data_IF_059021023667
#
_entry.id   IF_059021023667
#
_cell.length_a   1.000
_cell.length_b   1.000
_cell.length_c   1.000
_cell.angle_alpha   90.00
_cell.angle_beta   90.00
_cell.angle_gamma   90.00
#
_symmetry.space_group_name_H-M   'P 1'
#
loop_
_entity.id
_entity.type
_entity.pdbx_description
1 polymer ?
#
# COMPACT_ATOMS: atom_id res chain seq x y z
N UNK A 1 -24.18 -9.01 -6.24
CA UNK A 1 -22.44 -9.16 -6.63
C UNK A 1 -21.82 -8.06 -7.43
N UNK A 2 -22.34 -7.87 -7.86
CA UNK A 2 -21.36 -6.05 -8.43
C UNK A 2 -21.72 -5.06 -7.62
N UNK A 3 -22.74 -4.51 -6.78
CA UNK A 3 -22.45 -3.49 -5.47
C UNK A 3 -21.20 -3.63 -4.96
N UNK A 4 -21.17 -5.28 -4.50
CA UNK A 4 -19.54 -5.44 -3.56
C UNK A 4 -18.58 -5.48 -4.35
N UNK A 5 -18.39 -5.62 -6.15
CA UNK A 5 -17.30 -5.63 -6.27
C UNK A 5 -17.11 -4.07 -6.40
N UNK A 6 -18.14 -3.30 -6.58
CA UNK A 6 -17.60 -1.52 -6.74
C UNK A 6 -17.12 -1.08 -5.65
N UNK A 7 -18.20 -1.73 -4.40
CA UNK A 7 -17.31 -1.05 -2.84
C UNK A 7 -16.36 -1.91 -3.04
N UNK A 8 -15.79 -3.05 -3.18
CA UNK A 8 -13.91 -3.42 -2.63
C UNK A 8 -13.24 -2.88 -3.61
N UNK A 9 -13.86 -2.78 -5.01
CA UNK A 9 -12.77 -1.69 -6.20
C UNK A 9 -12.33 -0.09 -5.04
N UNK A 10 -13.58 0.52 -5.04
CA UNK A 10 -13.73 1.74 -4.41
C UNK A 10 -12.83 1.92 -3.12
N UNK A 11 -13.16 0.81 -2.38
CA UNK A 11 -12.10 0.73 -1.09
C UNK A 11 -10.60 0.97 -1.53
N UNK A 12 -9.77 0.01 -2.30
CA UNK A 12 -8.80 -0.43 -2.77
C UNK A 12 -8.73 0.97 -3.23
N UNK A 13 -9.05 1.72 -3.90
CA UNK A 13 -8.41 3.10 -4.72
C UNK A 13 -8.26 3.85 -3.47
N UNK A 14 -9.20 3.69 -2.49
CA UNK A 14 -9.22 4.69 -1.06
C UNK A 14 -8.16 4.54 -0.22
N UNK A 15 -7.28 3.09 -0.30
CA UNK A 15 -6.60 2.94 0.84
C UNK A 15 -5.39 3.19 -0.08
N UNK A 16 -5.10 2.87 -1.38
CA UNK A 16 -4.32 3.51 -2.48
C UNK A 16 -3.62 4.71 -2.26
N UNK A 17 -4.87 5.77 -2.41
CA UNK A 17 -4.74 7.34 -2.30
C UNK A 17 -4.25 7.60 -0.75
N UNK A 18 -4.78 6.98 0.12
CA UNK A 18 -3.75 6.71 1.31
C UNK A 18 -2.73 6.50 1.98
N UNK A 19 -1.89 5.05 0.92
CA UNK A 19 -0.53 5.03 1.04
C UNK A 19 -0.17 6.01 0.23
N UNK A 20 -0.53 6.71 -0.37
CA UNK A 20 0.01 7.89 -1.41
C UNK A 20 0.23 9.12 -0.70
N UNK A 21 -0.25 9.17 0.52
CA UNK A 21 -0.43 10.46 0.93
C UNK A 21 0.19 10.06 1.79
N UNK A 22 0.74 8.76 3.31
CA UNK A 22 1.34 8.53 3.87
C UNK A 22 3.05 8.78 3.09
N UNK A 23 3.47 8.37 2.16
CA UNK A 23 4.41 8.36 1.36
C UNK A 23 4.76 10.01 1.57
N UNK A 24 3.99 10.56 0.86
CA UNK A 24 4.18 12.25 1.01
C UNK A 24 4.46 12.53 2.30
N UNK A 25 3.75 12.95 3.06
CA UNK A 25 3.76 12.71 4.11
C UNK A 25 4.92 12.50 5.28
N UNK A 26 5.54 11.12 5.10
CA UNK A 26 6.57 10.65 5.76
C UNK A 26 8.41 11.58 4.73
N UNK A 27 7.53 11.87 3.81
CA UNK A 27 8.57 12.54 2.81
C UNK A 27 8.72 14.19 3.20
N UNK A 28 7.41 14.64 3.41
CA UNK A 28 7.65 15.67 4.05
C UNK A 28 7.95 16.32 5.76
N UNK A 29 7.29 15.47 6.40
CA UNK A 29 7.41 15.56 7.79
C UNK A 29 8.25 14.28 8.53
N UNK A 30 8.42 13.93 8.47
CA UNK A 30 8.46 12.56 9.06
C UNK A 30 10.17 11.41 9.04
N UNK A 31 11.18 12.62 8.86
CA UNK A 31 12.71 12.22 9.12
C UNK A 31 13.30 11.35 9.87
N UNK A 32 11.91 10.62 11.09
CA UNK A 32 12.89 9.92 11.82
C UNK A 32 12.61 8.45 11.49
N UNK A 33 13.79 7.61 11.78
CA UNK A 33 13.87 6.03 11.74
C UNK A 33 12.52 5.46 11.77
N UNK A 34 12.02 5.66 12.78
CA UNK A 34 10.72 4.95 13.22
C UNK A 34 9.31 5.06 12.41
N UNK A 35 9.27 6.30 11.94
CA UNK A 35 8.45 6.69 10.96
C UNK A 35 8.57 5.93 9.48
N UNK A 36 10.05 6.06 9.34
CA UNK A 36 9.96 5.36 7.69
C UNK A 36 9.79 3.79 7.67
N UNK A 37 10.07 2.61 9.10
CA UNK A 37 9.61 1.99 9.56
C UNK A 37 7.82 1.23 9.37
N UNK A 38 7.86 2.39 10.26
CA UNK A 38 6.06 2.40 10.32
C UNK A 38 5.17 2.19 8.83
N UNK A 39 5.39 3.57 8.15
CA UNK A 39 4.97 3.71 6.93
C UNK A 39 5.06 2.53 5.61
N UNK A 40 6.09 2.30 5.68
CA UNK A 40 7.19 1.27 5.26
C UNK A 40 6.24 -0.31 5.04
N UNK A 41 5.92 -0.30 6.71
CA UNK A 41 4.40 -1.77 7.27
C UNK A 41 3.31 -1.47 6.80
N UNK A 42 2.83 0.03 6.46
CA UNK A 42 1.44 -0.13 6.71
C UNK A 42 1.20 -0.07 5.14
N UNK A 43 2.05 0.07 3.93
CA UNK A 43 2.09 -0.24 2.76
C UNK A 43 2.15 -1.43 2.55
N UNK A 44 3.04 -2.22 3.15
CA UNK A 44 2.99 -3.63 2.77
C UNK A 44 1.66 -4.30 2.89
N UNK A 45 1.06 -3.56 4.24
CA UNK A 45 -0.10 -4.26 4.70
C UNK A 45 -1.27 -4.13 3.88
N UNK A 46 -1.20 -2.33 2.89
CA UNK A 46 -2.33 -2.49 2.05
C UNK A 46 -2.31 -3.04 0.73
N UNK A 47 -0.73 -3.06 0.43
CA UNK A 47 -0.47 -4.23 -0.77
C UNK A 47 -0.63 -5.38 -0.86
N UNK A 48 -0.38 -6.02 0.01
CA UNK A 48 -1.00 -7.30 0.32
C UNK A 48 -2.90 -7.45 1.04
N UNK A 49 -3.27 -6.37 1.97
CA UNK A 49 -4.89 -6.97 2.24
C UNK A 49 -6.02 -6.24 1.01
N UNK A 50 -5.19 -5.64 0.14
CA UNK A 50 -6.01 -4.94 -1.06
C UNK A 50 -6.47 -6.49 -2.09
N UNK A 51 -5.00 -7.27 -2.28
CA UNK A 51 -4.86 -8.56 -3.08
C UNK A 51 -5.94 -9.86 -2.28
N UNK A 52 -5.50 -9.91 -1.25
CA UNK A 52 -6.10 -10.75 -0.34
C UNK A 52 -7.59 -11.05 -0.72
N UNK A 53 -8.57 -8.99 0.07
CA UNK A 53 -9.70 -8.93 -0.67
C UNK A 53 -10.23 -9.21 -1.78
N UNK A 54 -9.54 -8.83 -2.54
CA UNK A 54 -9.82 -9.59 -4.21
C UNK A 54 -9.80 -10.86 -4.44
N UNK A 55 -8.94 -11.10 -4.23
CA UNK A 55 -9.14 -12.86 -4.32
C UNK A 55 -9.99 -13.45 -4.04
N UNK A 56 -10.19 -13.42 -2.16
CA UNK A 56 -11.62 -13.63 -1.59
C UNK A 56 -12.91 -13.17 -2.30
N UNK A 57 -12.69 -12.33 -3.20
CA UNK A 57 -14.38 -11.96 -3.64
C UNK A 57 -14.52 -12.73 -5.23
N UNK A 58 -13.74 -13.39 -5.87
CA UNK A 58 -13.40 -13.99 -6.64
C UNK A 58 -12.49 -13.59 -7.98
N UNK A 59 -12.24 -12.01 -7.05
CA UNK A 59 -11.66 -11.20 -8.44
C UNK A 59 -10.44 -12.04 -8.95
N UNK A 60 -9.65 -11.68 -10.14
CA UNK A 60 -8.43 -12.06 -10.67
C UNK A 60 -7.63 -10.62 -10.04
N UNK A 61 -6.48 -10.58 -9.20
CA UNK A 61 -6.03 -9.22 -8.71
C UNK A 61 -5.28 -8.77 -10.20
N UNK A 62 -4.80 -9.49 -10.75
CA UNK A 62 -4.28 -9.52 -12.18
C UNK A 62 -5.05 -8.30 -13.37
N UNK A 63 -5.82 -8.53 -13.11
CA UNK A 63 -7.79 -7.77 -13.99
C UNK A 63 -7.77 -6.44 -13.35
N UNK A 64 -7.43 -6.41 -11.96
CA UNK A 64 -7.79 -4.66 -11.42
C UNK A 64 -6.50 -3.85 -10.98
N UNK A 65 -7.17 -3.13 -11.84
CA UNK A 65 -5.59 -1.69 -12.29
C UNK A 65 -5.39 -1.54 -10.98
N UNK A 66 -6.61 -1.45 -9.65
CA UNK A 66 -6.04 -0.76 -8.35
C UNK A 66 -5.37 -1.81 -7.51
N UNK A 67 -5.50 -3.09 -7.68
CA UNK A 67 -4.66 -4.06 -7.04
C UNK A 67 -3.24 -4.37 -7.32
N UNK A 68 -3.12 -3.91 -9.00
CA UNK A 68 -1.79 -4.20 -9.21
C UNK A 68 -0.87 -2.94 -8.59
N UNK A 69 -1.61 -1.35 -8.60
CA UNK A 69 -1.09 0.06 -8.38
C UNK A 69 -0.79 -0.43 -6.86
N UNK A 70 -1.35 -1.20 -6.03
CA UNK A 70 -1.27 -1.59 -4.53
C UNK A 70 -0.39 -2.26 -4.33
N UNK A 71 0.05 -3.59 -5.15
CA UNK A 71 0.99 -4.82 -5.23
C UNK A 71 2.57 -4.88 -5.63
N UNK A 72 2.46 -3.76 -6.48
CA UNK A 72 4.12 -3.53 -7.44
C UNK A 72 4.18 -2.02 -7.15
N UNK A 73 3.23 -0.91 -6.64
CA UNK A 73 3.76 0.32 -6.53
C UNK A 73 4.44 0.65 -4.92
N UNK A 74 3.10 -0.17 -4.20
CA UNK A 74 2.62 0.56 -2.72
C UNK A 74 3.71 -0.40 -2.09
N UNK A 75 3.60 -1.74 -2.40
CA UNK A 75 5.03 -2.86 -2.03
C UNK A 75 5.95 -2.71 -2.27
N UNK A 76 6.44 -2.07 -3.65
CA UNK A 76 7.70 -1.93 -3.82
C UNK A 76 8.23 -0.60 -2.76
N UNK A 77 7.73 0.38 -2.85
CA UNK A 77 7.86 1.38 -2.07
C UNK A 77 7.80 1.33 -0.25
N UNK A 78 6.99 0.29 0.20
CA UNK A 78 6.97 0.00 1.35
C UNK A 78 8.01 -0.67 1.90
N UNK A 79 8.56 -1.50 1.18
CA UNK A 79 9.77 -2.61 0.74
C UNK A 79 10.86 -1.82 0.97
N UNK A 80 10.87 -0.69 0.08
CA UNK A 80 12.35 0.07 0.11
C UNK A 80 12.25 0.96 1.40
N UNK A 81 11.14 1.56 2.03
CA UNK A 81 10.89 2.39 3.09
C UNK A 81 11.56 1.45 4.65
N UNK A 82 11.06 0.72 4.39
CA UNK A 82 11.47 -0.85 5.18
C UNK A 82 13.17 -0.73 5.41
N UNK A 83 13.59 -1.20 4.05
CA UNK A 83 15.32 -1.28 3.75
C UNK A 83 16.34 0.09 3.95
N UNK A 84 15.35 1.11 3.53
CA UNK A 84 16.02 2.21 4.30
C UNK A 84 16.20 2.37 5.68
N UNK A 85 15.14 1.80 6.60
CA UNK A 85 15.36 1.44 7.97
C UNK A 85 16.26 0.79 8.60
N UNK A 86 16.33 -0.12 7.87
CA UNK A 86 16.95 -1.60 8.12
C UNK A 86 18.72 -0.87 8.05
N UNK A 87 19.02 -0.33 6.55
CA UNK A 87 19.95 -0.26 6.38
C UNK A 87 20.97 1.43 6.93
N UNK A 88 19.98 2.02 7.62
CA UNK A 88 20.61 3.81 8.43
C UNK A 88 20.66 4.46 7.12
N UNK A 89 19.50 4.26 5.90
CA UNK A 89 19.57 5.18 4.63
C UNK A 89 18.17 6.37 5.63
N UNK A 90 17.41 6.13 6.48
CA UNK A 90 16.11 6.40 7.20
C UNK A 90 17.55 7.27 8.45
N UNK A 91 17.45 8.67 8.11
CA UNK A 91 17.97 9.72 9.13
C UNK A 91 16.99 9.76 10.47
#
# INVERSE_FOLDING_TARGET
MELLINAITDSCWATNTFGVGLIALTRFFNHTKIGWALVGLTLVIIAFGNTIIMINIGQNPSQHIASIFSTFALGSLGVRFIGNWITDGAK
#
